data_IF_862332717797
#
_entry.id   IF_862332717797
#
_cell.length_a   1.000
_cell.length_b   1.000
_cell.length_c   1.000
_cell.angle_alpha   90.00
_cell.angle_beta   90.00
_cell.angle_gamma   90.00
#
_symmetry.space_group_name_H-M   'P 1'
#
loop_
_entity.id
_entity.type
_entity.pdbx_description
1 polymer ?
#
# COMPACT_ATOMS: atom_id res chain seq x y z
N UNK A 1 14.09 17.37 -11.92
CA UNK A 1 14.42 16.54 -10.85
C UNK A 1 15.03 15.28 -11.90
N UNK A 2 16.28 14.75 -11.94
CA UNK A 2 16.96 13.72 -12.75
C UNK A 2 15.98 12.36 -12.44
N UNK A 3 15.83 11.69 -13.80
CA UNK A 3 15.15 10.05 -13.54
C UNK A 3 15.73 9.46 -12.49
N UNK A 4 17.16 9.61 -12.37
CA UNK A 4 17.66 8.42 -10.99
C UNK A 4 16.85 9.35 -9.67
N UNK A 5 16.59 10.38 -9.49
CA UNK A 5 15.76 10.54 -8.14
C UNK A 5 14.82 9.89 -7.76
N UNK A 6 14.14 10.35 -8.88
CA UNK A 6 12.44 9.54 -8.60
C UNK A 6 12.60 8.38 -8.71
N UNK A 7 13.64 7.38 -9.51
CA UNK A 7 13.16 6.50 -9.07
C UNK A 7 13.69 5.76 -7.73
N UNK A 8 14.68 6.42 -7.14
CA UNK A 8 15.23 6.31 -5.98
C UNK A 8 14.07 6.42 -4.69
N UNK A 9 13.63 7.46 -4.92
CA UNK A 9 12.49 7.87 -3.95
C UNK A 9 11.04 7.03 -3.92
N UNK A 10 11.20 6.24 -5.19
CA UNK A 10 9.65 5.55 -5.87
C UNK A 10 10.49 4.27 -5.31
N UNK A 11 11.79 3.75 -5.00
CA UNK A 11 11.83 2.60 -4.47
C UNK A 11 12.05 2.55 -3.06
N UNK A 12 12.49 3.46 -2.60
CA UNK A 12 12.35 3.57 -0.66
C UNK A 12 10.66 3.76 -0.30
N UNK A 13 9.84 4.33 -1.13
CA UNK A 13 8.19 4.59 -0.78
C UNK A 13 7.76 3.07 -1.02
N UNK A 14 8.37 2.50 -1.54
CA UNK A 14 7.57 1.27 -1.83
C UNK A 14 8.28 0.06 -0.72
N UNK A 15 9.61 0.13 -0.56
CA UNK A 15 9.95 -0.54 0.64
C UNK A 15 9.29 0.07 1.76
N UNK A 16 9.21 1.03 2.08
CA UNK A 16 8.37 1.90 3.23
C UNK A 16 7.05 0.86 3.60
N UNK A 17 6.01 1.05 2.41
CA UNK A 17 5.24 0.49 2.11
C UNK A 17 4.97 -1.12 2.88
N UNK A 18 6.27 -1.91 2.08
CA UNK A 18 6.10 -3.33 2.91
C UNK A 18 6.01 -3.52 3.72
N UNK A 19 7.41 -2.33 4.57
CA UNK A 19 7.60 -2.67 6.01
C UNK A 19 6.17 -2.47 6.58
N UNK A 20 5.16 -0.94 6.46
CA UNK A 20 4.41 -0.27 7.36
C UNK A 20 3.88 -2.06 7.29
N UNK A 21 2.99 -2.43 5.89
CA UNK A 21 2.00 -3.76 5.87
C UNK A 21 2.55 -4.37 6.60
N UNK A 22 3.84 -5.07 7.00
CA UNK A 22 4.36 -6.37 7.53
C UNK A 22 4.51 -5.87 8.75
N UNK A 23 4.70 -5.18 9.86
CA UNK A 23 4.49 -4.50 10.98
C UNK A 23 2.81 -4.70 11.08
N UNK A 24 2.07 -3.71 10.08
CA UNK A 24 0.65 -3.76 10.63
C UNK A 24 -0.02 -5.24 10.11
N UNK A 25 0.67 -6.35 9.61
CA UNK A 25 0.19 -7.84 9.85
C UNK A 25 0.76 -8.17 10.97
N UNK A 26 1.65 -8.32 11.36
CA UNK A 26 1.89 -8.87 13.00
C UNK A 26 0.81 -7.76 14.17
N UNK A 27 0.58 -6.89 14.05
CA UNK A 27 -0.10 -6.27 15.12
C UNK A 27 -1.82 -6.70 14.61
N UNK A 28 -2.20 -6.96 13.68
CA UNK A 28 -3.60 -7.79 13.01
C UNK A 28 -3.20 -9.58 13.61
N UNK A 29 -2.00 -10.18 13.71
CA UNK A 29 -2.08 -11.31 14.35
C UNK A 29 -2.32 -11.63 16.33
N UNK A 30 -1.56 -10.56 16.39
CA UNK A 30 -1.67 -10.49 17.69
C UNK A 30 -3.12 -10.04 18.05
N UNK A 31 -3.99 -9.02 17.34
CA UNK A 31 -4.94 -8.81 17.68
C UNK A 31 -6.06 -10.41 17.07
N UNK A 32 -5.88 -11.08 16.57
CA UNK A 32 -6.82 -12.44 16.75
C UNK A 32 -7.49 -12.46 15.41
N UNK A 33 -6.83 -11.28 14.65
CA UNK A 33 -7.74 -11.16 12.95
C UNK A 33 -6.41 -12.04 12.11
N UNK A 34 -6.82 -12.93 12.32
CA UNK A 34 -5.00 -13.97 11.57
C UNK A 34 -5.39 -14.20 9.71
N UNK A 35 -6.86 -14.09 9.16
CA UNK A 35 -7.62 -13.40 7.94
C UNK A 35 -6.94 -12.17 7.09
N UNK A 36 -6.78 -11.38 8.43
CA UNK A 36 -6.44 -10.11 7.67
C UNK A 36 -5.08 -9.62 8.13
N UNK A 37 -4.56 -10.42 8.62
CA UNK A 37 -2.90 -10.36 9.12
C UNK A 37 -2.20 -11.30 7.87
N UNK A 38 -2.71 -12.51 7.28
CA UNK A 38 -2.43 -13.20 6.31
C UNK A 38 -2.71 -12.35 4.98
N UNK A 39 -3.89 -11.56 4.56
CA UNK A 39 -3.99 -10.68 3.73
C UNK A 39 -3.27 -9.22 3.55
N UNK A 40 -2.49 -8.62 4.53
CA UNK A 40 -1.85 -8.22 4.61
C UNK A 40 0.06 -8.93 4.36
N UNK A 41 0.27 -9.23 4.50
CA UNK A 41 1.58 -10.67 4.35
C UNK A 41 1.76 -10.59 2.66
N UNK A 42 0.12 -11.31 2.11
CA UNK A 42 0.47 -11.01 0.61
C UNK A 42 0.40 -9.97 -0.16
N UNK A 43 -0.45 -8.76 0.42
CA UNK A 43 -0.26 -7.61 -0.09
C UNK A 43 1.29 -7.00 -0.05
N UNK A 44 2.03 -7.03 1.43
CA UNK A 44 3.35 -7.18 0.84
C UNK A 44 4.54 -7.40 0.32
N UNK A 45 4.14 -9.02 0.08
CA UNK A 45 4.97 -9.86 -1.22
C UNK A 45 5.14 -9.43 -2.53
N UNK A 46 3.54 -8.68 -2.68
CA UNK A 46 2.84 -7.89 -3.83
C UNK A 46 3.89 -6.69 -3.88
N UNK A 47 3.86 -6.32 -3.11
CA UNK A 47 4.75 -4.75 -3.79
C UNK A 47 6.38 -5.33 -3.04
N UNK A 48 6.63 -5.98 -2.43
CA UNK A 48 8.29 -6.57 -2.87
C UNK A 48 8.39 -7.24 -4.05
N UNK A 49 7.38 -7.91 -5.27
CA UNK A 49 7.71 -8.05 -6.27
C UNK A 49 7.49 -7.29 -7.16
N UNK A 50 6.55 -6.65 -7.15
CA UNK A 50 6.64 -5.10 -7.99
C UNK A 50 8.08 -4.34 -7.54
N UNK A 51 8.72 -4.06 -6.37
CA UNK A 51 9.93 -3.64 -6.34
C UNK A 51 10.87 -4.25 -7.42
N UNK A 52 11.06 -5.53 -7.02
CA UNK A 52 12.29 -6.14 -7.14
C UNK A 52 12.28 -6.30 -8.96
N UNK A 53 10.96 -6.46 -9.72
CA UNK A 53 11.14 -6.14 -11.13
C UNK A 53 10.40 -4.56 -11.51
N UNK A 54 11.43 -4.31 -11.93
CA UNK A 54 12.23 -2.84 -11.49
C UNK A 54 11.38 -2.64 -13.10
N UNK A 55 10.87 -3.52 -14.29
CA UNK A 55 10.38 -3.12 -15.87
C UNK A 55 8.91 -3.62 -15.45
N UNK A 56 8.08 -2.86 -13.98
CA UNK A 56 6.49 -3.23 -14.06
C UNK A 56 6.12 -2.43 -15.04
N UNK A 57 5.05 -2.95 -15.83
CA UNK A 57 4.45 -2.81 -17.04
C UNK A 57 4.03 -1.70 -16.25
N UNK A 58 3.10 -0.43 -16.90
CA UNK A 58 2.27 0.78 -16.37
C UNK A 58 1.15 -0.05 -15.64
N UNK A 59 0.32 -1.05 -16.37
CA UNK A 59 -1.21 -2.08 -15.85
C UNK A 59 -0.30 -2.35 -14.40
N UNK A 60 0.59 -3.03 -14.53
CA UNK A 60 1.00 -3.74 -13.25
C UNK A 60 1.32 -2.26 -12.27
N UNK A 61 1.57 -1.24 -12.39
CA UNK A 61 2.10 0.18 -11.09
C UNK A 61 0.69 0.31 -11.04
N UNK A 62 -0.41 0.20 -12.00
CA UNK A 62 -1.79 0.82 -11.47
C UNK A 62 -2.59 -0.33 -10.69
N UNK A 63 -1.87 -1.52 -10.71
CA UNK A 63 -2.42 -2.80 -10.18
C UNK A 63 -2.49 -2.70 -8.61
N UNK A 64 -1.10 -2.54 -8.50
CA UNK A 64 0.00 -2.09 -7.26
C UNK A 64 -0.86 -1.13 -6.23
N UNK A 65 -1.09 0.38 -7.10
CA UNK A 65 -1.28 1.06 -6.40
C UNK A 65 -2.88 1.08 -6.02
N UNK A 66 -3.85 0.70 -7.14
CA UNK A 66 -5.30 0.36 -6.46
C UNK A 66 -5.32 -0.77 -4.95
N UNK A 67 -4.49 -1.76 -5.06
CA UNK A 67 -4.26 -2.37 -4.13
C UNK A 67 -3.86 -2.19 -2.95
N UNK A 68 -2.71 -1.24 -2.72
CA UNK A 68 -2.31 -0.57 -1.64
C UNK A 68 -4.04 0.81 -1.48
N UNK A 69 -4.39 1.35 -2.61
CA UNK A 69 -5.40 2.11 -1.73
C UNK A 69 -6.55 1.12 -0.84
N UNK A 70 -7.04 -0.05 -1.26
CA UNK A 70 -8.11 -1.18 -1.59
C UNK A 70 -7.67 -0.77 0.51
N UNK A 71 -6.39 -1.70 0.50
CA UNK A 71 -5.97 -2.04 1.81
C UNK A 71 -5.86 -0.98 2.80
N UNK A 72 -5.05 0.36 2.08
CA UNK A 72 -5.29 0.69 2.70
C UNK A 72 -6.60 1.52 3.88
N UNK A 73 -7.81 1.56 2.46
CA UNK A 73 -9.06 1.57 3.07
C UNK A 73 -9.96 0.27 4.24
N UNK A 74 -9.16 -0.60 4.02
CA UNK A 74 -9.85 -1.79 5.05
C UNK A 74 -9.34 -1.55 6.12
N UNK A 75 -7.99 -1.12 6.23
CA UNK A 75 -7.36 -1.21 7.51
C UNK A 75 -7.79 -0.36 7.91
N UNK A 76 -8.44 0.90 7.66
CA UNK A 76 -9.15 2.25 8.19
C UNK A 76 -10.27 1.76 8.81
N UNK A 77 -11.49 0.63 8.00
CA UNK A 77 -12.81 0.27 8.40
C UNK A 77 -12.29 -0.31 9.92
N UNK A 78 -11.36 -1.33 9.76
CA UNK A 78 -10.53 -2.64 10.94
C UNK A 78 -10.43 -1.57 12.21
N UNK A 79 -9.40 -0.56 11.94
CA UNK A 79 -9.21 0.32 12.81
C UNK A 79 -10.11 0.98 13.34
N UNK A 80 -11.46 1.30 12.69
CA UNK A 80 -12.46 2.00 13.34
C UNK A 80 -13.22 1.56 14.09
N UNK A 81 -13.86 -0.09 13.69
CA UNK A 81 -14.35 -1.12 14.45
C UNK A 81 -13.40 -1.25 15.83
N UNK A 82 -12.26 -1.21 16.00
CA UNK A 82 -11.35 -1.53 17.04
C UNK A 82 -11.88 -0.02 18.13
N UNK A 83 -11.99 1.05 17.92
CA UNK A 83 -11.96 1.78 18.23
C UNK A 83 -10.83 2.73 18.56
N UNK A 84 -9.58 2.15 17.75
CA UNK A 84 -8.70 3.03 17.47
C UNK A 84 -8.78 4.54 17.28
N UNK A 85 -8.09 5.65 18.32
CA UNK A 85 -8.30 6.72 17.66
C UNK A 85 -7.24 7.39 16.85
N UNK A 86 -7.68 8.06 16.10
CA UNK A 86 -6.17 8.76 15.18
C UNK A 86 -5.66 7.93 13.68
N UNK A 87 -5.64 6.18 14.33
CA UNK A 87 -4.89 5.69 13.20
C UNK A 87 -5.89 5.14 11.72
N UNK A 88 -7.58 5.18 12.06
CA UNK A 88 -8.52 5.19 10.97
C UNK A 88 -7.94 6.55 9.71
N UNK A 89 -7.82 7.62 10.14
CA UNK A 89 -7.60 9.07 9.69
C UNK A 89 -6.21 8.49 9.45
N UNK A 90 -5.31 8.21 9.45
CA UNK A 90 -3.93 7.84 8.70
C UNK A 90 -3.96 6.94 7.49
N UNK A 91 -4.73 6.03 7.88
CA UNK A 91 -5.19 5.05 6.63
C UNK A 91 -5.66 5.46 5.66
N UNK A 92 -7.00 6.28 5.60
CA UNK A 92 -7.72 7.20 5.09
C UNK A 92 -7.00 7.58 4.38
N UNK A 93 -6.06 8.60 4.90
CA UNK A 93 -5.21 9.54 3.58
C UNK A 93 -4.05 8.40 2.99
N UNK A 94 -3.74 7.60 3.56
CA UNK A 94 -2.99 6.27 2.93
C UNK A 94 -4.09 5.77 1.34
N UNK A 95 -5.05 5.33 1.56
CA UNK A 95 -5.95 4.93 0.55
C UNK A 95 -6.41 6.22 -0.24
N UNK A 96 -6.16 7.14 0.07
CA UNK A 96 -6.41 8.95 -1.20
C UNK A 96 -5.47 8.58 -1.62
N UNK A 97 -4.32 8.71 -1.04
CA UNK A 97 -2.96 8.97 -1.66
C UNK A 97 -2.58 7.98 -2.74
N UNK A 98 -2.61 6.43 -2.59
CA UNK A 98 -2.72 5.86 -3.56
C UNK A 98 -4.08 5.78 -4.27
N UNK A 99 -5.53 6.17 -3.83
CA UNK A 99 -6.38 6.09 -5.17
C UNK A 99 -5.80 7.64 -5.83
N UNK A 100 -5.27 8.44 -5.57
CA UNK A 100 -4.98 9.29 -6.32
C UNK A 100 -4.18 9.58 -7.32
N UNK A 101 -2.74 8.62 -7.16
CA UNK A 101 -1.86 8.00 -7.50
C UNK A 101 -1.96 7.45 -8.79
N UNK A 102 -2.90 6.13 -8.55
CA UNK A 102 -3.67 5.11 -9.45
C UNK A 102 -4.22 5.82 -10.68
N UNK A 103 -5.12 6.98 -10.26
CA UNK A 103 -5.77 7.34 -11.00
C UNK A 103 -4.92 8.08 -11.90
N UNK A 104 -3.69 9.09 -11.92
CA UNK A 104 -3.22 9.47 -12.09
C UNK A 104 -2.39 9.13 -13.37
N UNK A 105 -1.97 8.00 -12.85
CA UNK A 105 -1.29 7.00 -14.07
C UNK A 105 -2.07 6.29 -14.87
N UNK A 106 -3.24 6.10 -14.29
CA UNK A 106 -4.28 5.32 -15.30
C UNK A 106 -4.81 6.53 -16.57
N UNK A 107 -4.87 8.29 -16.46
CA UNK A 107 -5.08 9.22 -16.94
C UNK A 107 -4.04 9.22 -17.52
N UNK A 108 -2.82 9.04 -17.56
CA UNK A 108 -1.44 9.81 -18.72
C UNK A 108 -1.82 8.74 -19.56
N UNK A 109 -2.67 7.98 -20.64
CA UNK A 109 -3.46 7.13 -21.40
C UNK A 109 -4.09 8.09 -22.29
N UNK A 110 -4.54 9.39 -21.89
CA UNK A 110 -5.18 10.37 -23.02
C UNK A 110 -4.46 11.80 -22.64
#
# INVERSE_FOLDING_TARGET
MSSSRKARMARFASILGVFIFAVNALDQFDQGHTRFGVFLIIVSVVNLLALVRMKASRERQVLVLTLNAVVGGATAIMYFRMGKQGLPWTWLIVMVGYGIAAWRFWRKKA
#
